data_IF_411713221607
#
_entry.id   IF_411713221607
#
_cell.length_a   1.000
_cell.length_b   1.000
_cell.length_c   1.000
_cell.angle_alpha   90.00
_cell.angle_beta   90.00
_cell.angle_gamma   90.00
#
_symmetry.space_group_name_H-M   'P 1'
#
loop_
_entity.id
_entity.type
_entity.pdbx_description
1 polymer ?
#
# COMPACT_ATOMS: atom_id res chain seq x y z
N UNK A 1 13.13 0.29 -16.01
CA UNK A 1 14.89 0.23 -16.01
C UNK A 1 14.55 -0.21 -14.40
N UNK A 2 14.38 0.17 -13.40
CA UNK A 2 13.98 -0.37 -12.33
C UNK A 2 13.82 -1.64 -11.99
N UNK A 3 13.43 -2.41 -12.51
CA UNK A 3 12.92 -4.01 -12.38
C UNK A 3 13.86 -4.30 -13.13
N UNK A 4 14.63 -4.38 -14.25
CA UNK A 4 15.43 -4.65 -15.02
C UNK A 4 16.73 -4.76 -14.07
N UNK A 5 16.83 -3.42 -13.22
CA UNK A 5 18.12 -3.26 -12.23
C UNK A 5 18.02 -4.32 -11.25
N UNK A 6 16.50 -4.85 -10.59
CA UNK A 6 16.20 -5.85 -9.48
C UNK A 6 16.79 -6.88 -10.10
N UNK A 7 16.34 -7.24 -11.07
CA UNK A 7 16.87 -8.69 -11.84
C UNK A 7 18.10 -8.42 -11.97
N UNK A 8 18.58 -7.88 -12.45
CA UNK A 8 20.20 -8.02 -12.43
C UNK A 8 20.79 -8.22 -11.53
N UNK A 9 20.77 -7.79 -10.24
CA UNK A 9 21.16 -7.84 -8.72
C UNK A 9 20.48 -9.39 -8.40
N UNK A 10 19.40 -9.50 -8.28
CA UNK A 10 18.63 -11.01 -8.46
C UNK A 10 20.02 -12.13 -8.77
N UNK A 11 20.01 -11.91 -10.44
CA UNK A 11 21.04 -12.81 -10.87
C UNK A 11 22.81 -13.07 -10.20
N UNK A 12 23.06 -11.72 -10.27
CA UNK A 12 24.22 -11.39 -9.71
C UNK A 12 24.71 -11.67 -8.41
N UNK A 13 23.63 -11.46 -7.53
CA UNK A 13 24.30 -12.45 -6.16
C UNK A 13 23.61 -14.11 -6.18
N UNK A 14 22.93 -14.34 -7.21
CA UNK A 14 22.76 -15.83 -7.48
C UNK A 14 23.60 -16.44 -7.86
N UNK A 15 24.57 -16.57 -8.86
CA UNK A 15 25.74 -16.27 -9.07
C UNK A 15 26.78 -16.16 -8.44
N UNK A 16 27.02 -15.39 -7.73
CA UNK A 16 27.94 -15.36 -6.58
C UNK A 16 27.76 -16.13 -5.38
N UNK A 17 26.27 -16.21 -5.38
CA UNK A 17 26.20 -17.15 -3.72
C UNK A 17 26.19 -18.75 -4.32
N UNK A 18 26.07 -19.23 -5.91
CA UNK A 18 26.40 -20.33 -6.21
C UNK A 18 27.81 -20.56 -6.44
N UNK A 19 28.10 -19.83 -6.54
CA UNK A 19 30.19 -20.05 -6.76
C UNK A 19 30.51 -20.12 -5.22
N UNK A 20 30.13 -19.29 -4.26
CA UNK A 20 30.60 -19.55 -3.03
C UNK A 20 30.03 -21.08 -2.60
N UNK A 21 28.85 -21.49 -2.69
CA UNK A 21 28.90 -23.13 -2.33
C UNK A 21 29.19 -23.83 -3.26
N UNK A 22 29.50 -24.19 -4.40
CA UNK A 22 30.41 -25.06 -5.29
C UNK A 22 32.33 -24.78 -5.22
N UNK A 23 32.30 -24.03 -4.55
CA UNK A 23 33.84 -23.73 -4.42
C UNK A 23 34.63 -22.33 -3.40
N UNK A 24 34.21 -23.28 -1.87
CA UNK A 24 34.59 -22.06 -1.19
C UNK A 24 35.63 -21.51 -1.04
N UNK A 25 36.51 -22.71 -0.82
CA UNK A 25 37.93 -22.48 -0.78
C UNK A 25 38.46 -21.38 -1.93
N UNK A 26 38.04 -21.80 -3.01
CA UNK A 26 38.70 -20.65 -4.26
C UNK A 26 37.90 -19.87 -4.06
N UNK A 27 36.61 -19.54 -3.94
CA UNK A 27 36.16 -18.09 -3.53
C UNK A 27 36.66 -17.18 -2.53
N UNK A 28 37.18 -18.21 -1.67
CA UNK A 28 37.22 -17.30 -0.28
C UNK A 28 39.00 -16.87 -0.38
N UNK A 29 39.63 -17.78 -0.51
CA UNK A 29 41.44 -17.35 -1.27
C UNK A 29 40.94 -15.96 -2.38
N UNK A 30 39.97 -15.86 -3.53
CA UNK A 30 40.04 -14.75 -4.38
C UNK A 30 39.75 -14.01 -3.57
N UNK A 31 39.28 -13.81 -2.84
CA UNK A 31 38.53 -12.39 -2.04
C UNK A 31 39.57 -12.25 -0.61
N UNK A 32 40.58 -12.84 -0.70
CA UNK A 32 41.85 -12.91 0.07
C UNK A 32 42.12 -13.57 1.80
N UNK A 33 40.51 -14.75 1.71
CA UNK A 33 40.86 -15.70 2.41
C UNK A 33 41.41 -16.78 2.61
N UNK A 34 43.21 -16.78 2.56
CA UNK A 34 44.12 -17.64 2.18
C UNK A 34 44.42 -18.83 3.12
N UNK A 35 43.94 -18.81 4.50
CA UNK A 35 43.63 -20.28 5.40
C UNK A 35 42.66 -20.24 6.00
N UNK A 36 41.57 -20.91 5.62
CA UNK A 36 40.61 -21.05 6.54
C UNK A 36 40.31 -23.11 6.65
N UNK A 37 40.40 -22.78 7.98
CA UNK A 37 39.85 -24.21 8.39
C UNK A 37 38.27 -24.66 7.87
N UNK A 38 38.33 -26.05 8.32
CA UNK A 38 36.92 -26.39 8.29
C UNK A 38 35.53 -25.41 8.51
N UNK A 39 36.11 -25.40 10.22
CA UNK A 39 34.98 -24.49 10.57
C UNK A 39 34.65 -23.00 9.96
N UNK A 40 36.15 -22.17 9.86
CA UNK A 40 36.03 -21.37 8.84
C UNK A 40 35.90 -21.12 7.76
N UNK A 41 35.66 -22.47 7.01
CA UNK A 41 35.06 -22.44 5.64
C UNK A 41 33.66 -22.64 5.91
N UNK A 42 33.06 -22.82 6.38
CA UNK A 42 31.34 -23.83 6.99
C UNK A 42 30.79 -22.27 7.50
N UNK A 43 31.82 -21.17 7.99
CA UNK A 43 31.19 -19.83 8.10
C UNK A 43 31.23 -18.96 7.39
N UNK A 44 32.01 -18.88 6.25
CA UNK A 44 32.08 -18.03 5.35
C UNK A 44 31.09 -18.57 4.43
N UNK A 45 30.75 -19.65 4.02
CA UNK A 45 30.07 -20.44 3.35
C UNK A 45 28.67 -19.97 3.78
N UNK A 46 28.16 -19.86 4.91
CA UNK A 46 26.87 -19.61 5.70
C UNK A 46 26.64 -18.08 5.73
N UNK A 47 27.70 -16.59 5.39
CA UNK A 47 27.65 -15.57 5.92
C UNK A 47 27.50 -15.28 4.77
N UNK A 48 28.68 -15.66 3.66
CA UNK A 48 28.70 -14.80 2.52
C UNK A 48 28.04 -15.84 1.56
N UNK A 49 27.71 -17.29 1.53
CA UNK A 49 26.93 -17.37 0.41
C UNK A 49 25.74 -17.63 1.31
N UNK A 50 25.22 -17.88 1.96
CA UNK A 50 23.87 -17.47 2.76
C UNK A 50 22.93 -15.95 2.38
N UNK A 51 24.02 -14.86 2.97
CA UNK A 51 23.52 -13.59 2.46
C UNK A 51 23.65 -13.04 1.15
N UNK A 52 24.51 -13.87 0.14
CA UNK A 52 24.35 -13.32 -1.19
C UNK A 52 22.59 -14.17 -2.01
N UNK A 53 22.46 -15.40 -1.55
CA UNK A 53 21.12 -15.88 -1.70
C UNK A 53 20.32 -15.68 -1.17
N UNK A 54 19.83 -15.18 -0.12
CA UNK A 54 19.13 -14.44 0.91
C UNK A 54 18.88 -13.24 0.07
N UNK A 55 19.74 -12.13 -0.70
CA UNK A 55 19.75 -10.84 -1.26
C UNK A 55 19.49 -11.30 -2.94
N UNK A 56 19.90 -11.95 -3.52
CA UNK A 56 19.23 -12.21 -4.61
C UNK A 56 17.60 -12.79 -4.83
N UNK A 57 17.07 -13.57 -3.70
CA UNK A 57 15.37 -13.60 -3.57
C UNK A 57 15.07 -12.36 -2.84
N UNK A 58 15.47 -11.64 -2.25
CA UNK A 58 15.02 -9.98 -2.09
C UNK A 58 15.19 -9.55 -3.36
N UNK A 59 15.70 -9.33 -3.93
CA UNK A 59 15.87 -8.33 -5.20
C UNK A 59 15.09 -9.13 -6.53
N UNK A 60 15.30 -10.67 -6.26
CA UNK A 60 14.40 -11.13 -7.36
C UNK A 60 12.61 -11.58 -6.76
N UNK A 61 12.17 -10.89 -5.74
CA UNK A 61 11.02 -11.02 -5.22
C UNK A 61 10.62 -9.58 -5.44
N UNK A 62 11.21 -8.12 -5.06
CA UNK A 62 10.95 -6.67 -5.41
C UNK A 62 10.49 -6.65 -6.72
N UNK A 63 11.16 -7.31 -7.82
CA UNK A 63 11.30 -7.85 -8.99
C UNK A 63 10.00 -8.33 -9.69
N UNK A 64 9.73 -9.61 -9.13
CA UNK A 64 8.09 -10.52 -9.52
C UNK A 64 7.01 -9.34 -8.87
N UNK A 65 6.86 -8.80 -7.76
CA UNK A 65 6.11 -8.15 -7.55
C UNK A 65 5.81 -7.16 -7.79
N UNK A 66 6.72 -6.71 -8.62
CA UNK A 66 6.71 -5.23 -9.50
C UNK A 66 6.90 -4.04 -8.30
N UNK A 67 7.32 -3.90 -7.19
CA UNK A 67 7.37 -2.84 -6.28
C UNK A 67 9.08 -2.67 -6.55
N UNK A 68 8.97 -1.96 -7.55
CA UNK A 68 10.24 -1.54 -7.82
C UNK A 68 10.98 -0.33 -6.91
N UNK A 69 10.19 0.63 -7.00
CA UNK A 69 10.79 1.86 -6.10
C UNK A 69 10.95 1.56 -4.56
N UNK A 70 10.08 0.37 -3.69
CA UNK A 70 10.38 -0.47 -2.55
C UNK A 70 12.09 -1.23 -2.66
N UNK A 71 12.25 -2.27 -3.63
CA UNK A 71 12.92 -2.85 -3.89
C UNK A 71 14.32 -1.73 -4.17
N UNK A 72 13.98 -0.47 -4.94
CA UNK A 72 15.72 0.22 -4.88
C UNK A 72 15.68 1.07 -3.31
N UNK A 73 14.86 1.39 -2.98
CA UNK A 73 15.14 1.88 -1.27
C UNK A 73 15.79 0.64 -0.32
N UNK A 74 15.61 -0.52 -0.46
CA UNK A 74 16.10 -1.91 0.09
C UNK A 74 17.28 -1.92 -0.54
N UNK A 75 17.77 -1.77 -1.54
CA UNK A 75 19.09 -1.73 -2.46
C UNK A 75 19.80 -0.94 -2.31
N UNK A 76 19.91 0.59 -2.11
CA UNK A 76 20.54 1.58 -1.60
C UNK A 76 20.47 1.52 -0.05
N UNK A 77 19.65 0.67 1.09
CA UNK A 77 20.06 0.72 2.28
C UNK A 77 21.20 -0.61 2.71
N UNK A 78 21.18 -1.89 1.62
CA UNK A 78 22.50 -2.47 1.35
C UNK A 78 23.57 -1.98 1.23
N UNK A 79 23.68 -1.48 -0.19
CA UNK A 79 24.76 -0.59 -0.66
C UNK A 79 25.19 0.12 0.30
N UNK A 80 25.17 1.06 0.33
CA UNK A 80 24.94 2.67 1.00
C UNK A 80 26.22 1.99 1.90
N UNK A 81 25.98 1.28 3.35
CA UNK A 81 26.65 0.86 4.10
C UNK A 81 27.64 -0.35 3.75
N UNK A 82 27.68 -0.78 2.49
CA UNK A 82 28.61 -1.57 2.04
C UNK A 82 29.68 -0.95 1.40
N UNK A 83 29.60 0.08 0.64
CA UNK A 83 30.56 0.53 -0.26
C UNK A 83 31.10 1.41 0.13
N UNK A 84 30.31 2.35 1.95
CA UNK A 84 31.37 2.88 2.53
C UNK A 84 32.44 2.00 3.59
N UNK A 85 31.89 1.02 4.06
CA UNK A 85 32.77 0.42 4.35
C UNK A 85 33.89 -0.65 3.88
N UNK A 86 33.50 -0.62 2.60
CA UNK A 86 34.27 -0.67 1.62
C UNK A 86 35.78 0.00 1.35
N UNK A 87 35.16 1.62 0.64
CA UNK A 87 36.06 2.34 1.30
C UNK A 87 36.95 2.67 1.91
N UNK A 88 36.62 2.55 3.19
CA UNK A 88 37.72 2.56 4.30
C UNK A 88 37.91 2.17 4.77
N UNK A 89 37.58 0.43 4.45
CA UNK A 89 38.88 -0.77 4.34
C UNK A 89 39.98 -0.38 3.03
N UNK A 90 39.80 0.01 1.79
CA UNK A 90 40.46 0.14 0.77
C UNK A 90 41.73 1.23 1.18
N UNK A 91 41.41 2.30 1.95
CA UNK A 91 41.50 3.50 2.29
C UNK A 91 43.00 2.76 3.44
N UNK A 92 42.54 2.25 4.34
CA UNK A 92 43.12 2.03 5.77
C UNK A 92 44.50 0.33 5.29
N UNK A 93 43.70 -0.05 4.29
CA UNK A 93 44.41 -1.88 3.94
C UNK A 93 44.91 -1.75 2.53
N UNK A 94 45.50 -0.81 2.21
CA UNK A 94 45.93 -0.18 0.99
C UNK A 94 47.84 -1.03 0.96
N UNK A 95 47.91 -1.47 -0.18
CA UNK A 95 47.75 -2.10 -1.48
C UNK A 95 46.41 -3.20 -1.01
N UNK A 96 45.79 -4.07 -1.58
CA UNK A 96 44.53 -4.57 -1.23
C UNK A 96 44.84 -5.60 -3.10
N UNK A 97 44.25 -7.42 -3.12
CA UNK A 97 44.60 -8.04 -4.05
C UNK A 97 43.34 -7.12 -5.31
N UNK A 98 43.96 -7.70 -6.40
CA UNK A 98 42.99 -7.27 -7.88
C UNK A 98 41.71 -7.20 -7.41
N UNK A 99 41.32 -8.80 -7.49
CA UNK A 99 39.66 -9.50 -6.90
C UNK A 99 38.90 -8.49 -6.25
N UNK A 100 39.62 -8.11 -5.15
CA UNK A 100 38.75 -7.44 -4.08
C UNK A 100 38.70 -5.74 -4.66
N UNK A 101 39.53 -5.12 -5.34
CA UNK A 101 39.52 -3.69 -6.22
C UNK A 101 38.30 -3.90 -7.42
N UNK A 102 38.19 -5.00 -8.01
CA UNK A 102 37.40 -5.37 -8.75
C UNK A 102 35.62 -5.07 -8.01
N UNK A 103 35.52 -6.46 -6.83
CA UNK A 103 34.36 -6.51 -6.36
C UNK A 103 34.26 -4.94 -5.53
N UNK A 104 34.94 -4.23 -5.27
CA UNK A 104 34.37 -2.62 -4.72
C UNK A 104 34.44 -1.71 -5.77
N UNK A 105 34.44 -2.02 -7.36
CA UNK A 105 34.37 -1.09 -8.29
C UNK A 105 32.78 -1.77 -8.74
N UNK A 106 32.59 -2.75 -8.67
CA UNK A 106 31.03 -3.41 -9.21
C UNK A 106 30.11 -2.74 -7.77
N UNK A 107 30.30 -3.08 -6.60
CA UNK A 107 29.72 -2.59 -5.57
C UNK A 107 28.79 -0.93 -5.48
N UNK A 108 29.96 -0.26 -5.92
CA UNK A 108 29.89 1.64 -6.32
C UNK A 108 29.04 1.26 -7.83
N UNK A 109 29.64 0.62 -8.46
CA UNK A 109 28.43 0.95 -9.91
C UNK A 109 26.96 0.24 -9.83
N UNK A 110 26.61 -0.37 -8.55
CA UNK A 110 25.10 -0.68 -8.14
C UNK A 110 24.82 -0.03 -7.36
N UNK A 111 25.53 0.94 -6.31
CA UNK A 111 25.13 2.17 -6.05
C UNK A 111 24.36 3.05 -6.47
N UNK A 112 25.41 3.61 -7.74
CA UNK A 112 25.53 4.63 -8.42
C UNK A 112 24.45 4.53 -9.52
N UNK A 113 23.88 3.27 -9.94
CA UNK A 113 23.13 2.73 -10.63
C UNK A 113 21.40 3.34 -9.56
N UNK A 114 21.53 2.69 -7.95
CA UNK A 114 20.52 2.53 -7.24
C UNK A 114 20.09 4.42 -7.24
N UNK A 115 21.14 4.81 -7.11
CA UNK A 115 20.96 6.17 -6.91
C UNK A 115 20.19 7.10 -7.97
N UNK A 116 21.09 7.09 -9.42
CA UNK A 116 20.26 7.30 -10.48
C UNK A 116 18.75 7.29 -10.77
N UNK A 117 18.52 6.06 -10.79
CA UNK A 117 17.21 5.17 -11.06
C UNK A 117 16.42 5.89 -9.78
N UNK A 118 16.64 6.00 -8.98
CA UNK A 118 15.76 6.50 -7.63
C UNK A 118 15.31 8.18 -7.88
N UNK A 119 16.78 8.54 -8.48
CA UNK A 119 16.55 10.62 -8.51
C UNK A 119 15.58 10.71 -9.76
N UNK A 120 16.00 9.58 -10.77
CA UNK A 120 15.13 9.47 -12.33
C UNK A 120 13.91 9.25 -11.71
N UNK A 121 13.52 8.39 -10.97
CA UNK A 121 12.05 8.00 -10.80
C UNK A 121 11.04 9.61 -10.32
N UNK A 122 11.88 10.15 -9.11
CA UNK A 122 11.47 10.85 -8.90
C UNK A 122 11.17 12.23 -9.85
N UNK A 123 12.40 12.18 -10.93
CA UNK A 123 12.23 13.57 -11.97
C UNK A 123 10.88 13.01 -12.97
N UNK A 124 10.31 11.75 -12.88
CA UNK A 124 9.39 11.17 -13.55
C UNK A 124 8.15 11.36 -13.45
N UNK A 125 8.05 11.42 -11.92
CA UNK A 125 6.50 11.80 -11.30
C UNK A 125 5.95 13.22 -11.12
N UNK A 126 7.56 14.37 -11.37
CA UNK A 126 7.53 15.28 -11.46
C UNK A 126 7.13 16.31 -12.73
N UNK A 127 8.04 15.32 -13.48
CA UNK A 127 7.27 15.35 -15.14
C UNK A 127 5.59 15.11 -15.52
N UNK A 128 5.21 13.88 -15.06
CA UNK A 128 4.03 13.72 -15.13
C UNK A 128 3.48 14.62 -13.95
N UNK A 129 3.77 15.10 -12.87
CA UNK A 129 3.08 17.07 -13.04
C UNK A 129 3.16 18.42 -13.57
N UNK A 130 3.22 18.35 -14.85
CA UNK A 130 3.44 19.14 -16.00
C UNK A 130 1.85 18.70 -16.85
N UNK A 131 0.93 19.31 -16.19
CA UNK A 131 -0.15 18.87 -17.05
C UNK A 131 -0.09 19.29 -18.54
N UNK A 132 -0.95 18.04 -19.33
CA UNK A 132 -1.02 17.81 -20.65
C UNK A 132 -1.56 19.29 -21.23
N UNK A 133 -1.62 19.74 -22.51
CA UNK A 133 -1.88 20.33 -22.98
C UNK A 133 -3.36 20.29 -23.28
N UNK A 134 -4.67 20.79 -22.30
CA UNK A 134 -5.72 20.51 -21.85
C UNK A 134 -6.37 20.57 -23.22
N UNK A 135 -6.90 20.11 -23.87
CA UNK A 135 -7.56 20.48 -25.20
C UNK A 135 -9.26 21.01 -24.85
N UNK A 136 -8.86 22.31 -25.32
CA UNK A 136 -9.55 23.22 -24.99
C UNK A 136 -10.84 22.57 -24.51
N UNK A 137 -11.54 23.17 -23.29
CA UNK A 137 -13.15 22.21 -23.07
C UNK A 137 -13.78 23.49 -24.22
N UNK A 138 -14.63 22.08 -24.41
CA UNK A 138 -16.08 22.55 -25.00
C UNK A 138 -16.52 24.29 -24.14
N UNK A 139 -16.71 24.87 -25.19
CA UNK A 139 -17.59 26.30 -24.58
C UNK A 139 -18.46 26.07 -23.19
N UNK A 140 -18.22 26.44 -21.98
CA UNK A 140 -18.62 26.81 -20.95
C UNK A 140 -20.09 26.60 -21.16
N UNK A 141 -21.24 25.82 -20.43
CA UNK A 141 -22.72 26.35 -20.35
C UNK A 141 -22.29 27.83 -19.23
N UNK A 142 -22.80 28.95 -19.69
CA UNK A 142 -22.88 29.98 -18.65
C UNK A 142 -23.03 29.74 -17.37
N UNK A 143 -22.43 30.52 -16.15
CA UNK A 143 -22.35 30.21 -15.03
C UNK A 143 -23.95 30.58 -14.23
N UNK A 144 -24.69 29.40 -14.60
CA UNK A 144 -26.26 29.47 -14.09
C UNK A 144 -26.36 28.40 -14.21
N UNK A 145 -25.85 26.93 -14.55
CA UNK A 145 -26.70 25.65 -13.97
C UNK A 145 -25.36 24.55 -13.87
N UNK A 146 -24.29 24.86 -12.80
CA UNK A 146 -24.58 23.47 -12.62
C UNK A 146 -24.07 24.06 -10.37
N UNK A 147 -25.07 23.63 -10.34
CA UNK A 147 -24.99 23.39 -8.53
C UNK A 147 -24.21 23.63 -7.85
N UNK A 148 -23.25 24.13 -7.15
CA UNK A 148 -22.52 23.91 -6.02
C UNK A 148 -22.80 22.96 -5.27
N UNK A 149 -22.45 21.64 -4.89
CA UNK A 149 -22.78 21.22 -3.83
C UNK A 149 -23.07 21.87 -2.73
N UNK A 150 -24.12 21.56 -2.31
CA UNK A 150 -24.91 22.80 -1.10
C UNK A 150 -23.96 22.20 -0.02
N UNK A 151 -23.64 23.46 0.98
CA UNK A 151 -22.60 23.02 2.32
C UNK A 151 -21.63 22.57 2.35
N UNK A 152 -20.35 24.07 1.50
CA UNK A 152 -18.84 24.05 2.01
C UNK A 152 -18.70 24.39 3.33
N UNK A 153 -19.47 25.63 3.78
CA UNK A 153 -19.35 26.20 5.21
C UNK A 153 -19.42 25.16 6.51
N UNK A 154 -19.78 23.42 6.17
CA UNK A 154 -19.98 22.53 7.67
C UNK A 154 -19.34 21.50 7.75
N UNK A 155 -18.48 21.33 6.70
CA UNK A 155 -16.95 20.31 6.85
C UNK A 155 -16.68 20.44 8.77
N UNK A 156 -16.92 20.39 9.64
CA UNK A 156 -16.05 20.53 10.58
C UNK A 156 -14.69 19.30 10.95
N UNK A 157 -15.36 18.18 10.15
CA UNK A 157 -13.98 16.58 10.46
C UNK A 157 -13.18 17.42 9.53
N UNK A 158 -13.43 18.28 8.07
CA UNK A 158 -12.13 18.60 7.16
C UNK A 158 -11.37 19.51 7.77
N UNK A 159 -12.28 20.33 8.94
CA UNK A 159 -11.36 21.55 9.20
C UNK A 159 -9.76 20.90 10.51
N UNK A 160 -11.00 20.06 11.51
CA UNK A 160 -10.17 19.36 12.30
C UNK A 160 -9.40 18.18 11.67
N UNK A 161 -9.49 18.13 10.65
CA UNK A 161 -8.43 17.04 9.87
C UNK A 161 -6.98 17.74 9.05
N UNK A 162 -8.01 19.42 9.02
CA UNK A 162 -6.75 20.31 8.57
C UNK A 162 -5.84 20.70 9.53
N UNK A 163 -6.14 21.03 10.82
CA UNK A 163 -5.31 20.82 12.00
C UNK A 163 -4.36 20.05 12.20
N UNK A 164 -4.79 18.69 12.28
CA UNK A 164 -4.24 17.92 12.69
C UNK A 164 -3.05 17.41 12.17
N UNK A 165 -3.34 17.91 10.76
CA UNK A 165 -1.82 18.12 9.15
C UNK A 165 -0.85 18.95 9.89
N UNK A 166 -1.38 20.26 10.99
CA UNK A 166 -0.53 20.99 11.50
C UNK A 166 0.54 20.17 13.00
N UNK A 167 -0.13 19.41 13.06
CA UNK A 167 0.19 18.29 14.04
C UNK A 167 -0.95 19.07 15.62
N UNK A 168 -1.41 19.60 15.43
CA UNK A 168 -2.61 19.57 16.26
C UNK A 168 -3.32 18.51 17.33
N UNK A 169 -2.44 18.55 18.33
CA UNK A 169 -3.39 17.39 19.44
C UNK A 169 -4.22 17.48 19.93
N UNK A 170 -4.88 18.22 19.87
CA UNK A 170 -6.80 18.80 20.55
C UNK A 170 -7.55 18.25 19.28
N UNK A 171 -7.25 19.07 18.10
CA UNK A 171 -7.71 18.65 16.39
C UNK A 171 -8.14 17.42 16.49
N UNK A 172 -6.56 16.44 17.02
CA UNK A 172 -6.63 15.21 16.12
C UNK A 172 -8.09 14.51 17.68
N UNK A 173 -7.41 14.86 19.13
CA UNK A 173 -8.88 14.14 20.13
C UNK A 173 -9.88 14.52 19.58
N UNK A 174 -10.84 15.43 18.99
CA UNK A 174 -11.57 16.41 18.68
C UNK A 174 -12.59 14.85 17.80
N UNK A 175 -11.10 15.08 16.64
CA UNK A 175 -11.48 13.83 15.59
C UNK A 175 -11.80 12.61 15.79
N UNK A 176 -10.92 12.41 16.43
CA UNK A 176 -11.08 10.87 17.32
C UNK A 176 -12.45 11.03 18.08
N UNK A 177 -12.82 11.90 19.12
CA UNK A 177 -14.27 11.71 19.49
C UNK A 177 -15.34 11.86 18.85
N UNK A 178 -15.18 12.64 17.29
CA UNK A 178 -16.81 12.70 16.82
C UNK A 178 -16.79 11.33 15.77
N UNK A 179 -15.83 10.69 15.21
CA UNK A 179 -16.06 9.76 14.08
C UNK A 179 -15.21 8.20 14.90
N UNK A 180 -14.46 7.77 15.68
CA UNK A 180 -14.33 6.51 16.00
C UNK A 180 -15.54 5.30 15.77
N UNK A 181 -16.44 5.84 16.60
CA UNK A 181 -17.94 5.43 16.48
C UNK A 181 -18.19 5.02 15.08
N UNK A 182 -17.71 5.79 14.20
CA UNK A 182 -17.97 5.65 13.06
C UNK A 182 -17.38 4.96 12.40
N UNK A 183 -16.23 5.23 12.17
CA UNK A 183 -15.03 4.46 11.41
C UNK A 183 -14.58 3.10 12.13
N UNK A 184 -14.57 2.67 13.40
CA UNK A 184 -15.13 1.48 14.28
C UNK A 184 -16.04 0.45 13.29
N UNK A 185 -17.61 0.96 13.17
CA UNK A 185 -18.63 0.38 12.42
C UNK A 185 -17.98 -0.02 10.60
N UNK A 186 -17.31 0.89 10.01
CA UNK A 186 -16.73 0.30 8.72
C UNK A 186 -15.56 -0.90 9.10
N UNK A 187 -14.82 -1.16 10.38
CA UNK A 187 -13.97 -1.90 10.50
C UNK A 187 -14.54 -3.00 10.36
N UNK A 188 -15.86 -3.04 11.61
CA UNK A 188 -16.48 -4.10 12.38
C UNK A 188 -17.64 -5.48 11.12
N UNK A 189 -18.12 -4.00 10.22
CA UNK A 189 -18.37 -4.73 9.31
C UNK A 189 -17.65 -5.83 7.82
N UNK A 190 -16.25 -5.38 7.79
CA UNK A 190 -15.55 -6.26 7.51
C UNK A 190 -15.02 -7.62 8.17
N UNK A 191 -14.99 -7.08 9.33
CA UNK A 191 -13.86 -7.50 10.40
C UNK A 191 -14.63 -8.42 11.69
N UNK A 192 -15.35 -9.29 11.51
CA UNK A 192 -16.65 -10.05 12.55
C UNK A 192 -16.15 -9.79 14.02
N UNK A 193 -14.46 -10.60 13.89
CA UNK A 193 -14.29 -10.37 15.20
C UNK A 193 -14.00 -8.78 16.18
N UNK A 194 -14.50 -8.73 17.25
CA UNK A 194 -14.76 -7.41 17.58
C UNK A 194 -13.24 -6.65 18.07
N UNK A 195 -12.69 -7.43 19.27
CA UNK A 195 -11.11 -7.11 19.67
C UNK A 195 -10.30 -6.79 18.13
N UNK A 196 -10.66 -7.72 17.05
CA UNK A 196 -9.17 -7.06 15.63
C UNK A 196 -10.00 -5.94 15.54
N UNK A 197 -11.72 -6.09 15.12
CA UNK A 197 -11.89 -4.72 14.52
C UNK A 197 -11.34 -3.32 15.78
N UNK A 198 -11.34 -3.84 16.75
CA UNK A 198 -10.73 -2.06 17.50
C UNK A 198 -9.40 -2.31 17.52
N UNK A 199 -8.29 -3.37 17.16
CA UNK A 199 -7.13 -2.87 17.25
C UNK A 199 -6.87 -2.42 15.53
N UNK A 200 -7.69 -2.43 14.44
CA UNK A 200 -7.55 -2.11 13.36
C UNK A 200 -7.93 -0.36 13.34
N UNK A 201 -9.00 -0.27 14.32
CA UNK A 201 -9.38 0.98 14.62
C UNK A 201 -7.90 2.05 14.85
N UNK A 202 -7.57 1.47 16.11
CA UNK A 202 -6.21 2.13 16.71
C UNK A 202 -5.26 2.43 15.57
N UNK A 203 -5.13 1.91 14.52
CA UNK A 203 -4.03 1.69 13.15
C UNK A 203 -4.84 2.75 12.57
N UNK A 204 -6.03 3.12 12.41
CA UNK A 204 -6.65 3.62 11.54
C UNK A 204 -5.91 5.07 12.27
N UNK A 205 -6.30 5.01 13.59
CA UNK A 205 -5.84 6.85 13.86
C UNK A 205 -4.55 7.16 13.90
N UNK A 206 -3.51 5.88 13.96
CA UNK A 206 -2.38 6.50 13.84
C UNK A 206 -1.85 6.95 12.37
N UNK A 207 -2.69 6.26 11.54
CA UNK A 207 -2.50 6.49 9.76
C UNK A 207 -3.14 8.22 9.68
N UNK A 208 -3.96 8.22 10.51
CA UNK A 208 -4.92 9.29 9.95
C UNK A 208 -4.04 11.01 10.42
N UNK A 209 -3.40 9.94 11.41
CA UNK A 209 -2.18 11.40 12.25
C UNK A 209 -1.02 11.86 11.17
N UNK A 210 -0.55 10.42 10.76
CA UNK A 210 0.57 11.22 9.80
C UNK A 210 -0.01 11.23 8.39
N UNK A 211 -1.37 11.16 8.02
CA UNK A 211 -1.77 11.12 6.32
C UNK A 211 -2.40 12.38 6.37
N UNK A 212 -3.12 13.26 7.51
CA UNK A 212 -3.77 14.28 7.85
C UNK A 212 -3.41 15.58 6.80
N UNK A 213 -1.97 15.64 6.39
CA UNK A 213 -1.60 16.48 5.47
C UNK A 213 -1.75 16.06 3.74
N UNK A 214 -2.40 15.21 3.65
CA UNK A 214 -2.65 14.63 2.17
C UNK A 214 -4.26 14.62 2.11
N UNK A 215 -4.96 15.38 2.80
CA UNK A 215 -6.22 16.05 3.32
C UNK A 215 -6.51 16.96 2.35
N UNK A 216 -7.46 16.47 1.02
CA UNK A 216 -7.39 17.94 -0.19
C UNK A 216 -9.29 18.17 -0.23
N UNK A 217 -10.11 19.28 0.76
CA UNK A 217 -11.01 19.58 1.02
C UNK A 217 -11.91 19.49 0.11
N UNK A 218 -11.44 19.92 -1.58
CA UNK A 218 -11.39 20.15 -3.10
C UNK A 218 -12.15 18.63 -3.42
N UNK A 219 -11.66 18.00 -3.26
CA UNK A 219 -12.10 16.48 -3.87
C UNK A 219 -12.62 15.76 -2.83
N UNK A 220 -12.71 15.77 -1.39
CA UNK A 220 -14.15 15.15 -0.57
C UNK A 220 -14.11 15.34 0.98
N UNK A 221 -15.42 15.58 1.13
CA UNK A 221 -15.91 15.68 2.99
C UNK A 221 -14.74 14.66 3.74
N UNK A 222 -14.64 15.21 5.02
CA UNK A 222 -13.46 14.62 6.20
C UNK A 222 -13.93 13.25 6.34
N UNK A 223 -15.36 13.40 6.26
CA UNK A 223 -15.79 11.78 6.78
C UNK A 223 -15.41 10.79 5.84
N UNK A 224 -15.42 11.15 4.58
CA UNK A 224 -15.46 10.63 3.76
C UNK A 224 -14.17 9.83 3.10
N UNK A 225 -13.01 10.81 3.71
CA UNK A 225 -11.67 10.56 3.19
C UNK A 225 -11.15 9.39 4.80
N UNK A 226 -11.73 9.94 5.62
CA UNK A 226 -11.51 8.69 7.03
C UNK A 226 -12.01 7.75 6.57
N UNK A 227 -13.03 7.29 6.42
CA UNK A 227 -13.93 6.30 5.95
C UNK A 227 -12.74 5.53 4.81
N UNK A 228 -12.52 6.40 3.84
CA UNK A 228 -11.49 5.50 2.90
C UNK A 228 -10.51 4.94 3.76
N UNK A 229 -9.73 5.51 4.33
CA UNK A 229 -8.47 5.22 5.12
C UNK A 229 -9.25 3.48 5.87
N UNK A 230 -10.01 4.32 6.81
CA UNK A 230 -10.58 3.02 7.65
C UNK A 230 -11.00 1.35 6.22
N UNK A 231 -11.47 1.63 5.68
CA UNK A 231 -11.65 0.57 4.96
C UNK A 231 -10.45 -0.02 3.84
N UNK A 232 -9.65 0.63 3.28
CA UNK A 232 -8.20 0.25 3.48
C UNK A 232 -7.52 -0.49 4.45
N UNK A 233 -7.25 0.14 5.42
CA UNK A 233 -6.56 -0.31 6.33
C UNK A 233 -7.44 -1.81 6.73
N UNK A 234 -8.71 -1.92 6.91
CA UNK A 234 -9.47 -3.10 7.42
C UNK A 234 -9.41 -4.56 6.23
N UNK A 235 -9.00 -3.87 4.90
CA UNK A 235 -8.80 -4.88 3.65
C UNK A 235 -7.26 -5.22 3.53
N UNK A 236 -5.99 -4.20 4.44
CA UNK A 236 -5.24 -4.36 4.25
C UNK A 236 -5.29 -5.86 5.30
N UNK A 237 -5.57 -5.45 6.46
CA UNK A 237 -5.19 -6.57 7.45
C UNK A 237 -6.34 -7.76 7.02
N UNK A 238 -7.36 -8.22 6.46
CA UNK A 238 -7.95 -9.31 6.15
C UNK A 238 -7.00 -10.01 5.01
N UNK A 239 -5.87 -8.97 4.44
CA UNK A 239 -5.06 -9.93 3.33
C UNK A 239 -4.08 -10.42 4.34
N UNK A 240 -3.33 -9.64 5.21
CA UNK A 240 -2.35 -10.32 6.42
C UNK A 240 -2.70 -11.59 6.55
N UNK A 241 -4.12 -12.00 7.00
CA UNK A 241 -4.55 -12.32 7.87
C UNK A 241 -5.31 -13.54 6.69
N UNK A 242 -5.38 -13.49 5.50
CA UNK A 242 -5.90 -14.18 4.98
C UNK A 242 -5.66 -16.24 4.56
N UNK A 243 -4.26 -16.36 4.95
CA UNK A 243 -3.57 -17.56 5.04
C UNK A 243 -4.37 -18.35 6.40
N UNK A 244 -4.62 -17.27 7.47
CA UNK A 244 -6.01 -18.05 8.80
C UNK A 244 -6.90 -18.21 8.70
N UNK A 245 -7.65 -17.52 8.05
CA UNK A 245 -8.56 -17.17 7.73
C UNK A 245 -9.59 -18.25 6.99
N UNK A 246 -8.97 -19.44 6.04
CA UNK A 246 -9.42 -20.29 5.36
C UNK A 246 -9.61 -21.49 6.37
N UNK A 247 -9.79 -21.67 7.36
CA UNK A 247 -10.52 -22.20 8.58
C UNK A 247 -11.46 -21.89 9.15
N UNK A 248 -11.91 -20.81 9.19
CA UNK A 248 -13.59 -20.87 9.72
C UNK A 248 -14.53 -19.98 8.51
N UNK A 249 -15.14 -21.31 8.31
CA UNK A 249 -16.96 -20.91 7.35
C UNK A 249 -17.47 -20.03 8.32
N UNK A 250 -17.85 -18.65 7.98
CA UNK A 250 -18.78 -17.62 8.37
C UNK A 250 -19.98 -18.35 8.23
N UNK A 251 -21.23 -19.09 9.04
CA UNK A 251 -21.78 -19.14 8.99
C UNK A 251 -22.62 -18.33 10.33
N UNK A 252 -23.64 -17.30 9.66
CA UNK A 252 -24.42 -16.51 10.83
C UNK A 252 -24.07 -14.81 10.46
N UNK A 253 -24.47 -14.04 9.34
CA UNK A 253 -24.14 -12.69 9.37
C UNK A 253 -25.61 -12.22 9.51
N UNK A 254 -26.50 -12.60 11.07
CA UNK A 254 -27.64 -12.15 11.75
C UNK A 254 -27.00 -11.32 12.96
N UNK A 255 -27.79 -10.14 12.62
CA UNK A 255 -27.63 -9.17 14.08
C UNK A 255 -26.81 -8.78 14.88
N UNK A 256 -25.82 -8.50 14.83
CA UNK A 256 -24.93 -7.48 15.85
C UNK A 256 -24.73 -6.35 15.85
N UNK A 257 -25.24 -6.04 17.27
CA UNK A 257 -26.00 -4.91 17.74
C UNK A 257 -24.59 -3.71 17.91
N UNK A 258 -25.40 -2.38 17.75
CA UNK A 258 -24.15 -1.55 18.22
C UNK A 258 -25.10 -1.34 19.96
N UNK A 259 -24.68 -1.34 21.09
CA UNK A 259 -25.45 -1.77 22.10
C UNK A 259 -25.55 0.16 22.76
N UNK A 260 -25.58 0.88 22.03
CA UNK A 260 -25.84 2.44 22.32
C UNK A 260 -26.51 2.99 21.71
N UNK A 261 -27.75 2.45 20.77
CA UNK A 261 -28.67 3.30 19.52
C UNK A 261 -29.87 2.90 20.19
N UNK A 262 -30.80 4.57 20.14
CA UNK A 262 -32.31 4.82 20.71
C UNK A 262 -33.18 3.97 19.87
N UNK A 263 -34.13 3.10 20.33
CA UNK A 263 -35.10 2.62 19.63
C UNK A 263 -35.23 3.54 17.97
N UNK A 264 -35.42 4.96 18.33
CA UNK A 264 -35.42 5.53 16.74
C UNK A 264 -34.16 5.49 16.43
N UNK A 265 -33.06 5.31 16.93
CA UNK A 265 -32.11 5.15 15.86
C UNK A 265 -32.03 4.34 14.97
N UNK A 266 -32.09 3.01 16.56
CA UNK A 266 -32.72 1.37 15.30
C UNK A 266 -33.67 1.68 13.96
N UNK A 267 -34.89 2.26 14.21
CA UNK A 267 -35.98 2.39 13.35
C UNK A 267 -35.36 3.19 12.16
N UNK A 268 -34.60 4.22 11.90
CA UNK A 268 -33.92 5.14 11.10
C UNK A 268 -33.12 4.13 10.38
N UNK A 269 -32.26 3.51 11.11
CA UNK A 269 -31.13 2.81 10.22
C UNK A 269 -31.74 1.12 9.97
N UNK A 270 -33.07 1.23 10.16
CA UNK A 270 -33.54 -0.35 9.48
C UNK A 270 -34.43 0.31 8.01
N UNK A 271 -34.91 1.50 8.04
CA UNK A 271 -35.81 2.25 7.03
C UNK A 271 -34.83 2.82 6.22
N UNK A 272 -33.45 2.95 6.44
CA UNK A 272 -32.53 3.74 5.37
C UNK A 272 -32.09 2.12 4.76
N UNK A 273 -31.74 1.08 5.69
CA UNK A 273 -31.26 0.11 5.17
C UNK A 273 -31.76 -0.50 3.81
N UNK A 274 -33.64 -1.09 4.23
CA UNK A 274 -34.41 -1.19 3.34
C UNK A 274 -34.40 -0.32 1.92
N UNK A 275 -34.51 0.76 2.15
CA UNK A 275 -34.11 1.62 1.31
C UNK A 275 -32.70 1.42 -0.06
N UNK A 276 -31.78 1.57 0.83
CA UNK A 276 -30.66 0.87 0.41
C UNK A 276 -30.91 -0.58 -0.47
N UNK A 277 -31.48 -1.44 0.17
CA UNK A 277 -31.54 -2.40 -0.44
C UNK A 277 -32.30 -2.92 -1.46
N UNK A 278 -33.46 -2.13 -1.57
CA UNK A 278 -34.14 -2.04 -2.75
C UNK A 278 -33.45 -1.16 -4.17
N UNK A 279 -32.87 0.05 -3.59
CA UNK A 279 -32.24 0.70 -4.85
C UNK A 279 -31.32 -0.50 -5.28
N UNK A 280 -30.95 -0.84 -4.70
CA UNK A 280 -30.00 -1.98 -5.16
C UNK A 280 -30.40 -2.94 -5.88
N UNK A 281 -31.93 -3.63 -5.53
CA UNK A 281 -32.78 -4.37 -6.02
C UNK A 281 -33.08 -3.71 -7.65
N UNK A 282 -33.31 -2.54 -7.73
CA UNK A 282 -33.66 -2.00 -8.91
C UNK A 282 -32.28 -2.35 -9.72
N UNK A 283 -31.20 -2.06 -9.30
CA UNK A 283 -29.88 -2.77 -10.52
C UNK A 283 -30.18 -3.73 -11.03
N UNK A 284 -29.33 -4.00 -12.61
CA UNK A 284 -29.38 -5.14 -12.62
C UNK A 284 -28.19 -6.37 -11.96
N UNK A 285 -28.97 -7.20 -11.82
CA UNK A 285 -28.53 -7.98 -11.02
C UNK A 285 -27.06 -8.34 -10.87
N UNK A 286 -25.75 -8.43 -11.53
CA UNK A 286 -24.71 -8.86 -11.62
C UNK A 286 -24.03 -7.70 -11.47
N UNK A 287 -24.61 -6.59 -11.88
CA UNK A 287 -23.99 -4.93 -11.19
C UNK A 287 -24.38 -4.77 -9.83
N UNK A 288 -25.71 -5.18 -9.29
CA UNK A 288 -25.80 -5.20 -7.75
C UNK A 288 -24.98 -5.84 -7.04
N UNK A 289 -24.73 -6.93 -7.47
CA UNK A 289 -23.66 -8.03 -6.88
C UNK A 289 -22.40 -7.50 -6.76
N UNK A 290 -21.43 -7.24 -8.08
CA UNK A 290 -20.28 -6.27 -7.61
C UNK A 290 -20.26 -5.31 -7.20
N UNK A 291 -21.25 -4.63 -6.65
CA UNK A 291 -21.61 -3.63 -5.33
C UNK A 291 -21.25 -3.92 -4.40
N UNK A 292 -22.24 -4.92 -3.99
CA UNK A 292 -22.15 -5.66 -2.95
C UNK A 292 -21.12 -5.98 -2.17
N UNK A 293 -20.21 -7.29 -3.35
CA UNK A 293 -19.05 -7.74 -3.34
C UNK A 293 -18.10 -6.66 -2.20
N UNK A 294 -18.10 -5.31 -3.73
CA UNK A 294 -16.89 -4.68 -3.29
C UNK A 294 -17.51 -3.86 -1.69
N UNK A 295 -18.41 -3.40 -1.31
CA UNK A 295 -18.42 -2.42 0.08
C UNK A 295 -18.75 -3.36 0.99
N UNK A 296 -19.03 -4.80 1.15
CA UNK A 296 -19.55 -5.41 2.28
C UNK A 296 -18.61 -6.96 2.47
N UNK A 297 -17.93 -7.27 1.33
CA UNK A 297 -16.80 -8.38 1.61
C UNK A 297 -15.81 -7.87 1.39
N UNK A 298 -15.38 -6.46 1.28
CA UNK A 298 -14.22 -5.94 1.27
C UNK A 298 -13.24 -6.44 0.38
N UNK A 299 -13.75 -6.83 -1.30
CA UNK A 299 -13.34 -7.13 -1.92
C UNK A 299 -12.56 -6.19 -3.12
N UNK A 300 -11.29 -6.32 -3.38
CA UNK A 300 -10.43 -5.30 -4.68
C UNK A 300 -11.31 -5.31 -5.71
N UNK A 301 -11.33 -4.12 -6.36
CA UNK A 301 -11.55 -4.18 -7.67
C UNK A 301 -10.99 -4.98 -8.41
N UNK A 302 -9.29 -5.10 -7.99
CA UNK A 302 -8.49 -6.30 -9.15
C UNK A 302 -8.68 -7.51 -8.90
N UNK A 303 -9.21 -7.92 -7.67
CA UNK A 303 -9.88 -9.25 -7.24
C UNK A 303 -10.95 -9.33 -7.54
N UNK A 304 -11.87 -8.59 -7.68
CA UNK A 304 -13.54 -8.94 -8.52
C UNK A 304 -13.34 -8.64 -10.12
N UNK A 305 -12.32 -8.18 -10.50
CA UNK A 305 -12.06 -8.12 -11.72
C UNK A 305 -11.41 -9.52 -12.33
N UNK A 306 -10.57 -10.06 -11.29
CA UNK A 306 -9.98 -11.43 -11.63
C UNK A 306 -11.24 -12.86 -11.67
N UNK A 307 -11.99 -12.31 -10.36
CA UNK A 307 -12.89 -13.40 -9.97
C UNK A 307 -14.25 -13.50 -11.52
N UNK A 308 -14.08 -12.58 -11.81
CA UNK A 308 -15.39 -12.02 -13.05
C UNK A 308 -14.61 -11.95 -14.25
N UNK A 309 -13.68 -12.33 -14.15
CA UNK A 309 -12.99 -12.59 -15.79
C UNK A 309 -12.96 -11.30 -16.46
N UNK A 310 -12.74 -10.14 -15.88
CA UNK A 310 -13.16 -8.79 -16.47
C UNK A 310 -12.20 -7.88 -17.05
N UNK A 311 -12.49 -6.87 -17.22
CA UNK A 311 -10.91 -5.99 -17.24
C UNK A 311 -10.91 -5.37 -16.03
N UNK A 312 -10.01 -4.72 -15.33
CA UNK A 312 -10.33 -3.44 -14.34
C UNK A 312 -11.60 -2.27 -14.44
N UNK A 313 -10.56 -1.79 -15.70
CA UNK A 313 -11.55 -0.52 -16.43
C UNK A 313 -13.24 -0.67 -16.43
N UNK A 314 -13.52 -1.91 -16.84
CA UNK A 314 -15.02 -2.50 -16.66
C UNK A 314 -15.55 -2.40 -15.61
N UNK A 315 -14.86 -2.71 -14.72
CA UNK A 315 -15.43 -3.15 -12.97
C UNK A 315 -15.54 -1.91 -12.49
N UNK A 316 -14.67 -1.02 -12.31
CA UNK A 316 -14.81 0.20 -12.37
C UNK A 316 -15.59 1.24 -12.89
N UNK A 317 -15.69 0.81 -14.15
CA UNK A 317 -16.83 1.63 -14.62
C UNK A 317 -18.40 1.25 -14.16
N UNK A 318 -18.16 -0.37 -14.42
CA UNK A 318 -19.83 -0.44 -14.38
C UNK A 318 -20.14 -0.34 -12.11
N UNK A 319 -19.18 -0.16 -11.49
CA UNK A 319 -19.55 0.24 -10.54
C UNK A 319 -19.55 1.69 -9.96
N UNK A 320 -19.04 2.73 -10.64
CA UNK A 320 -19.51 4.00 -10.77
C UNK A 320 -20.49 4.10 -11.48
N UNK A 321 -20.97 3.86 -12.34
CA UNK A 321 -22.44 3.75 -13.26
C UNK A 321 -23.62 3.67 -12.04
N UNK A 322 -23.16 2.32 -11.27
CA UNK A 322 -24.47 1.20 -10.48
C UNK A 322 -24.37 2.46 -9.29
N UNK A 323 -23.48 2.85 -8.94
CA UNK A 323 -23.20 4.25 -7.29
C UNK A 323 -23.96 5.04 -7.80
N UNK A 324 -24.07 5.46 -9.37
CA UNK A 324 -24.59 7.01 -9.88
C UNK A 324 -26.30 6.56 -9.89
N UNK A 325 -26.40 5.28 -10.00
CA UNK A 325 -28.13 5.12 -10.57
C UNK A 325 -28.54 4.81 -9.05
N UNK A 326 -28.18 4.29 -8.36
CA UNK A 326 -27.91 4.53 -6.30
C UNK A 326 -28.65 5.28 -5.78
N UNK A 327 -27.28 6.55 -5.86
CA UNK A 327 -27.93 7.93 -5.68
C UNK A 327 -28.78 8.50 -6.23
N UNK A 328 -29.51 8.07 -7.65
CA UNK A 328 -30.55 8.30 -7.76
C UNK A 328 -31.62 8.31 -7.31
N UNK A 329 -31.66 6.84 -7.38
CA UNK A 329 -32.94 5.92 -6.35
C UNK A 329 -33.28 6.56 -4.81
N UNK A 330 -32.13 6.67 -4.44
CA UNK A 330 -31.85 7.19 -2.57
C UNK A 330 -32.32 8.92 -2.56
N UNK A 331 -32.39 9.41 -3.89
CA UNK A 331 -32.79 10.87 -3.78
C UNK A 331 -34.05 10.89 -4.56
N UNK A 332 -35.08 10.12 -4.37
CA UNK A 332 -36.25 10.10 -5.17
C UNK A 332 -37.23 9.75 -3.76
#
# INVERSE_FOLDING_TARGET
MAKAYLWINAVLYFVLAVWCTLSPAKTATAVGYTQLSPAGQSEYLVIYGGLQLGMAFLFGYFAWIDQARTGLVVALAFYAPIVLFRSVSLSRLWPVSAPTVALAGVEILLLLAAVLLCCCGSSVSERHARPSPVASPPPHPTPDRMSAIPGHDDDETGRLLTATAGGDRHAFEALYRQTSAKLFGVCLRMIPQRAEAEEVLQDVFTLIWHKAGQFDPSRARGLTWLAMIARNKAIDHLRANAPQRRNVALDDAGELRASDASPLDRTERASTRRRIDHCLAELEQPRSELIRTAFFEGITYEELAARTDTPIGTVKSWIRRGLAKLKACLER
#
